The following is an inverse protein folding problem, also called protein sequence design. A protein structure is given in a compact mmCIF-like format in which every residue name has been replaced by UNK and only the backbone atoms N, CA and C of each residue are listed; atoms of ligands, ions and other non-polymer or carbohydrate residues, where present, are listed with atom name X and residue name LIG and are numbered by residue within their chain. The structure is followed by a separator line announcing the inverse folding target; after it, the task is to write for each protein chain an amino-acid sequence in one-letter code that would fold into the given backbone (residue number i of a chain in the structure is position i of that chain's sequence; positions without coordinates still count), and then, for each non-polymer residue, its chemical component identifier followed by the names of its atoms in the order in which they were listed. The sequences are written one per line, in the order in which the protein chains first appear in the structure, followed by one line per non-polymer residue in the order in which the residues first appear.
data_IF_441359183390
#
_entry.id   IF_441359183390
#
_cell.length_a   1.000
_cell.length_b   1.000
_cell.length_c   1.000
_cell.angle_alpha   90.00
_cell.angle_beta   90.00
_cell.angle_gamma   90.00
#
_symmetry.space_group_name_H-M   'P 1'
#
loop_
_entity.id
_entity.type
_entity.pdbx_description
1 polymer ?
#
# COMPACT_ATOMS: atom_id res chain seq x y z
N UNK A 1 14.98 -8.88 25.40
CA UNK A 1 16.18 -9.09 25.89
C UNK A 1 17.02 -8.52 24.61
N UNK A 2 16.40 -8.37 23.18
CA UNK A 2 17.48 -7.55 22.09
C UNK A 2 18.03 -8.80 21.06
N UNK A 3 17.97 -10.09 21.73
CA UNK A 3 18.83 -10.94 21.23
C UNK A 3 18.07 -12.06 19.70
N UNK A 4 18.61 -12.19 18.87
CA UNK A 4 18.71 -12.70 17.49
C UNK A 4 17.77 -14.30 17.71
N UNK A 5 17.40 -14.54 17.51
CA UNK A 5 16.85 -15.86 18.20
C UNK A 5 17.05 -17.16 16.72
N UNK A 6 16.59 -16.58 15.55
CA UNK A 6 16.50 -17.09 14.25
C UNK A 6 16.67 -16.13 12.61
N UNK A 7 16.89 -16.33 12.05
CA UNK A 7 16.77 -15.37 10.28
C UNK A 7 16.20 -16.27 9.86
N UNK A 8 15.35 -15.77 8.99
CA UNK A 8 14.47 -16.17 7.45
C UNK A 8 14.90 -15.81 6.49
N UNK A 9 15.81 -16.90 5.21
CA UNK A 9 15.53 -16.20 4.31
C UNK A 9 14.61 -16.51 3.58
N UNK A 10 14.50 -15.47 2.37
CA UNK A 10 13.46 -15.20 1.52
C UNK A 10 13.74 -16.46 0.37
N UNK A 11 12.41 -17.18 0.15
CA UNK A 11 12.83 -18.22 -0.72
C UNK A 11 12.06 -17.49 -2.44
N UNK A 12 11.46 -17.08 -2.32
CA UNK A 12 10.92 -16.54 -3.97
C UNK A 12 11.30 -15.22 -4.21
N UNK A 13 11.94 -15.26 -4.64
CA UNK A 13 12.97 -13.93 -5.29
C UNK A 13 12.11 -13.49 -6.88
N UNK A 14 11.13 -12.58 -6.95
CA UNK A 14 10.43 -11.99 -7.81
C UNK A 14 11.54 -11.05 -9.07
N UNK A 15 11.51 -11.36 -9.88
CA UNK A 15 12.54 -10.73 -10.92
C UNK A 15 11.62 -10.71 -12.42
N UNK A 16 10.67 -9.55 -11.88
CA UNK A 16 9.86 -9.23 -12.98
C UNK A 16 9.29 -7.90 -12.72
N UNK A 17 8.49 -7.52 -13.29
CA UNK A 17 8.28 -5.22 -13.39
C UNK A 17 9.62 -5.05 -13.07
N UNK A 18 8.89 -4.38 -11.78
CA UNK A 18 9.99 -3.60 -11.05
C UNK A 18 10.67 -4.34 -9.99
N UNK A 19 10.69 -5.71 -9.99
CA UNK A 19 11.86 -6.52 -9.30
C UNK A 19 12.84 -7.22 -9.76
N UNK A 20 13.55 -6.97 -9.11
CA UNK A 20 15.01 -7.67 -10.05
C UNK A 20 15.64 -7.92 -8.48
N UNK A 21 15.13 -8.72 -7.67
CA UNK A 21 15.69 -9.37 -6.59
C UNK A 21 16.85 -10.43 -6.84
N UNK A 22 16.61 -11.35 -7.91
CA UNK A 22 17.79 -12.93 -8.15
C UNK A 22 19.36 -11.95 -8.98
N UNK A 23 19.16 -10.62 -8.93
CA UNK A 23 20.76 -10.26 -9.23
C UNK A 23 21.33 -9.75 -8.18
N UNK A 24 20.67 -9.77 -6.72
CA UNK A 24 21.70 -9.36 -5.53
C UNK A 24 21.41 -10.39 -4.47
N UNK A 25 20.12 -11.09 -4.51
CA UNK A 25 19.99 -12.41 -3.73
C UNK A 25 19.97 -13.67 -3.89
N UNK A 26 20.31 -14.29 -3.54
CA UNK A 26 20.29 -16.23 -3.13
C UNK A 26 18.70 -16.19 -2.51
N UNK A 27 17.51 -17.33 -3.07
CA UNK A 27 16.82 -18.00 -2.38
C UNK A 27 16.98 -18.45 -1.10
N UNK A 28 16.60 -18.34 -0.07
CA UNK A 28 16.70 -19.33 1.32
C UNK A 28 15.37 -20.47 0.80
N UNK A 29 15.81 -20.98 2.12
CA UNK A 29 14.97 -22.65 1.67
C UNK A 29 14.62 -23.12 3.16
N UNK A 30 15.07 -22.90 3.87
CA UNK A 30 14.81 -23.32 5.60
C UNK A 30 13.32 -22.37 6.08
N UNK A 31 12.61 -23.32 7.04
CA UNK A 31 11.50 -22.58 7.84
C UNK A 31 12.33 -21.57 8.59
N UNK A 32 11.72 -20.41 9.10
CA UNK A 32 11.97 -19.93 10.23
C UNK A 32 10.48 -19.82 10.86
N UNK A 33 10.47 -21.07 12.14
CA UNK A 33 9.18 -21.02 13.54
C UNK A 33 10.30 -20.35 14.66
N UNK A 34 9.44 -19.30 15.43
CA UNK A 34 9.82 -19.11 16.47
C UNK A 34 8.33 -19.09 17.96
N UNK A 35 8.91 -19.57 19.09
CA UNK A 35 7.70 -19.58 20.25
C UNK A 35 7.14 -18.48 20.75
N UNK A 36 6.11 -17.80 20.45
CA UNK A 36 5.65 -16.50 21.62
C UNK A 36 4.67 -16.43 22.54
N UNK A 37 4.53 -16.94 23.77
CA UNK A 37 3.47 -17.10 24.66
C UNK A 37 2.83 -18.57 24.29
N UNK A 38 3.40 -19.12 23.81
CA UNK A 38 3.16 -20.89 23.34
C UNK A 38 2.92 -20.85 22.03
N UNK A 39 2.57 -19.87 21.35
CA UNK A 39 2.52 -20.36 19.73
C UNK A 39 3.35 -20.03 19.05
N UNK A 40 3.48 -21.25 18.07
CA UNK A 40 4.67 -21.21 17.38
C UNK A 40 4.21 -20.45 16.01
N UNK A 41 4.59 -19.76 15.60
CA UNK A 41 5.07 -18.80 14.29
C UNK A 41 5.88 -18.92 13.66
N UNK A 42 5.04 -19.12 11.81
CA UNK A 42 6.16 -19.53 11.16
C UNK A 42 5.86 -17.80 10.22
N UNK A 43 7.38 -17.51 9.46
CA UNK A 43 7.72 -16.47 8.87
C UNK A 43 7.79 -16.74 7.51
N UNK A 44 7.11 -15.73 6.63
CA UNK A 44 7.10 -15.71 5.20
C UNK A 44 7.20 -14.35 5.06
N UNK A 45 7.90 -14.06 3.63
CA UNK A 45 8.22 -12.68 3.27
C UNK A 45 7.56 -12.69 1.61
N UNK A 46 6.44 -11.93 1.75
CA UNK A 46 5.99 -11.18 0.30
C UNK A 46 6.05 -12.54 -0.81
N UNK A 47 6.71 -12.59 -2.16
CA UNK A 47 6.62 -13.07 -2.99
C UNK A 47 6.38 -15.22 -2.60
N UNK A 48 6.92 -15.47 -0.94
CA UNK A 48 6.74 -16.93 -0.95
C UNK A 48 5.32 -17.14 -0.67
N UNK A 49 4.55 -16.26 -0.73
CA UNK A 49 3.17 -16.73 -0.19
C UNK A 49 2.36 -16.53 -1.64
N UNK A 50 2.90 -15.93 -2.97
CA UNK A 50 2.26 -15.89 -3.78
C UNK A 50 2.20 -17.25 -4.90
N UNK A 51 2.98 -18.38 -4.16
CA UNK A 51 3.26 -19.45 -4.93
C UNK A 51 3.22 -20.59 -4.10
N UNK A 52 2.77 -21.80 -3.59
CA UNK A 52 3.32 -22.85 -2.89
C UNK A 52 4.68 -23.28 -2.76
N UNK A 53 4.87 -23.78 -1.55
CA UNK A 53 6.03 -24.48 -0.99
C UNK A 53 6.55 -23.44 0.14
N UNK A 54 6.91 -22.35 0.73
CA UNK A 54 7.04 -21.42 1.35
C UNK A 54 6.31 -21.80 3.24
N UNK A 55 4.96 -21.34 2.54
CA UNK A 55 4.19 -21.68 3.84
C UNK A 55 4.28 -23.52 4.17
N UNK A 56 4.30 -24.18 3.18
CA UNK A 56 4.27 -26.01 3.67
C UNK A 56 5.46 -25.48 4.84
N UNK A 57 6.70 -25.29 3.82
CA UNK A 57 7.75 -25.64 4.76
C UNK A 57 7.69 -25.07 6.08
N UNK A 58 7.07 -23.74 6.27
CA UNK A 58 6.63 -23.26 7.77
C UNK A 58 5.54 -24.18 9.04
N UNK A 59 4.64 -24.77 7.95
CA UNK A 59 3.53 -26.17 8.62
C UNK A 59 4.53 -27.13 8.94
N UNK A 60 5.49 -27.44 7.70
CA UNK A 60 6.00 -29.18 8.31
C UNK A 60 6.88 -28.90 9.43
N UNK A 61 7.40 -27.81 9.68
CA UNK A 61 8.57 -27.11 10.43
C UNK A 61 7.53 -26.63 11.96
N UNK A 62 6.18 -26.94 11.80
CA UNK A 62 5.42 -26.72 12.84
C UNK A 62 4.91 -25.54 13.29
N UNK A 63 5.25 -24.58 12.65
CA UNK A 63 4.00 -23.27 12.70
C UNK A 63 2.33 -23.52 13.07
N UNK A 64 2.16 -23.03 13.83
CA UNK A 64 0.71 -22.69 14.11
C UNK A 64 -0.22 -21.62 13.50
N UNK A 65 0.50 -20.21 13.41
CA UNK A 65 0.10 -19.28 12.58
C UNK A 65 1.27 -19.03 12.26
N UNK A 66 1.16 -18.28 10.67
CA UNK A 66 1.76 -17.49 9.97
C UNK A 66 1.58 -16.06 9.75
N UNK A 67 2.64 -15.36 9.75
CA UNK A 67 3.18 -14.02 9.70
C UNK A 67 3.84 -13.88 8.74
N UNK A 68 3.70 -13.08 7.39
CA UNK A 68 3.50 -12.89 6.41
C UNK A 68 4.09 -11.03 6.21
N UNK A 69 5.28 -10.48 6.05
CA UNK A 69 5.92 -9.48 6.03
C UNK A 69 5.66 -8.75 4.12
N UNK A 70 5.16 -7.94 4.00
CA UNK A 70 4.97 -7.21 3.10
C UNK A 70 4.98 -5.96 2.29
N UNK A 71 5.64 -5.82 1.18
CA UNK A 71 5.92 -4.41 0.08
C UNK A 71 5.15 -5.00 -1.07
N UNK A 72 3.85 -4.97 -1.06
CA UNK A 72 3.40 -5.65 -2.37
C UNK A 72 2.60 -4.26 -2.77
N UNK A 73 3.05 -3.64 -3.96
CA UNK A 73 2.72 -2.08 -4.44
C UNK A 73 0.64 -2.29 -4.97
N UNK A 74 0.78 -1.60 -5.11
CA UNK A 74 -1.00 -1.43 -5.01
C UNK A 74 -1.11 -1.32 -6.36
N UNK A 75 -2.08 -2.05 -6.78
CA UNK A 75 -3.24 -1.97 -8.22
C UNK A 75 -4.35 -1.83 -7.45
N UNK A 76 -5.45 -1.66 -8.32
CA UNK A 76 -6.55 -1.83 -8.64
C UNK A 76 -7.41 -3.31 -8.93
N UNK A 77 -7.93 -3.11 -7.83
CA UNK A 77 -8.80 -4.60 -6.67
C UNK A 77 -7.26 -5.54 -6.10
N UNK A 78 -6.47 -5.37 -6.49
CA UNK A 78 -5.00 -6.20 -5.50
C UNK A 78 -5.17 -6.62 -4.11
N UNK A 79 -6.06 -5.66 -3.25
CA UNK A 79 -6.44 -6.27 -2.12
C UNK A 79 -7.70 -7.41 -2.35
N UNK A 80 -8.57 -8.16 -2.56
CA UNK A 80 -9.36 -8.87 -2.98
C UNK A 80 -8.51 -10.09 -4.04
N UNK A 81 -7.18 -9.57 -4.55
CA UNK A 81 -6.38 -10.69 -4.96
C UNK A 81 -5.36 -11.40 -3.87
N UNK A 82 -5.06 -10.67 -2.99
CA UNK A 82 -4.50 -10.63 -1.79
C UNK A 82 -5.25 -12.22 -0.91
N UNK A 83 -6.36 -11.87 -0.66
CA UNK A 83 -6.92 -12.52 0.19
C UNK A 83 -7.25 -13.75 -0.62
N UNK A 84 -7.28 -13.93 -1.99
CA UNK A 84 -7.75 -15.06 -2.87
C UNK A 84 -6.64 -15.94 -2.23
N UNK A 85 -4.85 -15.46 -2.64
CA UNK A 85 -3.67 -16.03 -2.52
C UNK A 85 -3.38 -16.53 -1.77
N UNK A 86 -4.31 -15.81 -0.20
CA UNK A 86 -3.78 -16.05 1.30
C UNK A 86 -4.64 -17.78 1.49
N UNK A 87 -6.07 -17.56 0.83
CA UNK A 87 -6.71 -18.84 0.93
C UNK A 87 -6.28 -19.84 0.25
N UNK A 88 -5.85 -19.67 -0.76
CA UNK A 88 -4.86 -20.60 -0.95
C UNK A 88 -4.21 -21.69 -0.35
N UNK A 89 -3.38 -20.67 0.37
CA UNK A 89 -2.20 -21.08 1.36
C UNK A 89 -2.97 -21.77 2.54
N UNK A 90 -3.75 -21.28 2.71
CA UNK A 90 -4.52 -21.64 4.23
C UNK A 90 -4.87 -23.11 3.78
N UNK A 91 -5.46 -22.88 2.63
CA UNK A 91 -6.03 -24.26 2.16
C UNK A 91 -5.01 -25.46 1.74
N UNK A 92 -3.77 -25.24 1.60
CA UNK A 92 -2.51 -25.88 1.49
C UNK A 92 -2.21 -26.45 2.82
N UNK A 93 -2.19 -25.68 3.55
CA UNK A 93 -1.41 -25.61 5.13
C UNK A 93 -2.22 -25.56 6.51
N UNK A 94 -3.49 -25.46 6.50
CA UNK A 94 -4.04 -25.38 7.54
C UNK A 94 -3.87 -23.78 8.91
N UNK A 95 -2.96 -23.50 8.16
CA UNK A 95 -2.56 -22.22 8.97
C UNK A 95 -3.18 -20.83 9.22
N UNK A 96 -3.65 -19.97 10.04
CA UNK A 96 -3.87 -19.14 10.30
C UNK A 96 -3.29 -18.16 9.92
N UNK A 97 -3.68 -16.79 8.79
CA UNK A 97 -2.37 -15.65 8.36
C UNK A 97 -2.71 -14.26 8.99
N UNK A 98 -1.92 -13.48 9.57
CA UNK A 98 -1.41 -12.12 9.82
C UNK A 98 -0.64 -11.45 8.61
N UNK A 99 -1.56 -10.87 7.45
CA UNK A 99 -0.23 -10.23 6.68
C UNK A 99 -0.08 -8.69 6.95
N UNK A 100 1.18 -8.37 6.55
CA UNK A 100 1.59 -7.03 7.09
C UNK A 100 1.74 -6.23 5.96
N UNK A 101 1.30 -5.30 5.17
CA UNK A 101 1.48 -4.61 4.18
C UNK A 101 1.87 -3.41 4.22
N UNK A 102 3.34 -2.72 3.80
CA UNK A 102 4.10 -1.65 3.90
C UNK A 102 2.91 -0.86 3.57
N UNK A 103 2.93 0.66 3.87
CA UNK A 103 2.25 1.97 3.45
C UNK A 103 3.29 2.79 2.93
N UNK A 104 3.02 3.96 1.96
CA UNK A 104 3.71 4.71 1.51
C UNK A 104 4.21 5.34 -0.07
N UNK A 105 4.30 5.67 -0.69
CA UNK A 105 4.90 6.18 -1.91
C UNK A 105 6.81 5.91 -2.07
N UNK A 106 7.20 5.35 -2.97
CA UNK A 106 8.74 5.05 -3.48
C UNK A 106 8.71 5.02 -4.83
N UNK A 107 9.42 6.07 -5.24
CA UNK A 107 9.80 6.32 -6.73
C UNK A 107 8.45 6.37 -7.45
N UNK A 108 8.07 5.61 -8.57
CA UNK A 108 6.91 5.16 -9.09
C UNK A 108 5.60 4.08 -8.30
N UNK A 109 6.18 3.60 -7.24
CA UNK A 109 5.45 2.74 -6.57
C UNK A 109 4.68 3.37 -5.30
N UNK A 110 3.48 2.93 -5.13
CA UNK A 110 2.62 2.85 -3.62
C UNK A 110 2.09 1.73 -3.25
N UNK A 111 2.56 1.90 -1.67
CA UNK A 111 1.87 0.84 -0.82
C UNK A 111 1.08 1.19 -0.31
N UNK A 112 0.09 0.66 -0.53
CA UNK A 112 -1.57 0.92 -0.28
C UNK A 112 -1.34 0.36 1.58
N UNK A 113 -0.73 -0.55 2.41
CA UNK A 113 -0.98 -1.31 3.22
C UNK A 113 -2.16 -2.20 3.35
N UNK A 114 -3.50 -1.47 3.98
CA UNK A 114 -4.39 -2.76 4.06
C UNK A 114 -4.19 -4.36 4.27
N UNK A 115 -3.52 -3.88 5.58
CA UNK A 115 -2.71 -5.17 6.47
C UNK A 115 -3.93 -5.90 6.70
N UNK A 116 -4.24 -7.24 7.09
CA UNK A 116 -5.45 -8.26 7.53
C UNK A 116 -4.78 -9.40 8.23
N UNK A 117 -5.72 -9.88 8.42
CA UNK A 117 -5.53 -11.52 9.32
C UNK A 117 -7.06 -12.40 8.65
N UNK A 118 -6.64 -13.64 8.63
CA UNK A 118 -7.22 -14.40 7.84
C UNK A 118 -7.33 -15.74 9.23
N UNK A 119 -8.67 -16.22 9.48
CA UNK A 119 -8.70 -17.32 10.18
C UNK A 119 -8.57 -18.96 9.29
N UNK A 120 -8.45 -19.84 9.92
CA UNK A 120 -7.99 -20.92 9.23
C UNK A 120 -9.21 -21.69 8.11
N UNK A 121 -10.02 -21.11 8.19
CA UNK A 121 -11.43 -21.53 6.86
C UNK A 121 -10.81 -20.19 6.10
N UNK A 122 -9.84 -19.52 5.93
CA UNK A 122 -10.20 -18.29 5.33
C UNK A 122 -10.58 -17.45 5.19
N UNK A 123 -11.71 -17.06 6.14
CA UNK A 123 -12.17 -15.87 6.77
C UNK A 123 -11.69 -14.22 7.43
N UNK A 124 -12.55 -13.43 6.94
CA UNK A 124 -11.56 -12.25 7.45
C UNK A 124 -11.66 -11.94 8.98
N UNK A 125 -10.90 -12.10 9.59
CA UNK A 125 -10.83 -12.03 10.89
C UNK A 125 -10.38 -10.17 11.41
N UNK A 126 -9.88 -9.35 10.43
CA UNK A 126 -9.38 -8.26 11.00
C UNK A 126 -8.83 -7.61 9.51
N UNK A 127 -9.12 -6.39 9.00
CA UNK A 127 -8.44 -5.51 8.22
C UNK A 127 -8.65 -3.99 9.16
N UNK A 128 -7.11 -3.85 8.60
CA UNK A 128 -6.31 -2.34 9.01
C UNK A 128 -6.70 -1.83 7.64
N UNK A 129 -6.29 -0.15 8.37
CA UNK A 129 -6.94 1.32 7.17
C UNK A 129 -5.74 0.75 5.71
N UNK A 130 -6.50 1.43 4.63
CA UNK A 130 -5.45 1.78 3.75
C UNK A 130 -5.25 2.88 3.48
N UNK A 131 -3.75 3.05 3.07
CA UNK A 131 -2.81 4.60 2.95
C UNK A 131 -2.32 5.47 4.17
N UNK A 132 -2.73 4.72 5.40
CA UNK A 132 -2.01 5.18 6.47
C UNK A 132 -2.04 4.41 7.53
N UNK A 133 -0.62 4.82 7.76
CA UNK A 133 0.18 4.01 8.81
C UNK A 133 -0.57 3.90 10.44
N UNK A 134 -0.56 2.67 10.52
CA UNK A 134 -1.04 2.01 11.66
C UNK A 134 -0.91 1.17 12.67
N UNK A 135 -1.33 0.93 13.87
CA UNK A 135 -0.43 0.33 14.67
C UNK A 135 -1.74 -0.38 15.19
N UNK A 136 -2.19 -1.53 14.82
CA UNK A 136 -3.48 -2.31 15.62
C UNK A 136 -2.93 -3.89 16.48
N UNK A 137 -3.85 -4.07 17.85
CA UNK A 137 -3.47 -4.85 18.59
C UNK A 137 -3.84 -6.18 18.08
N UNK A 138 -3.92 -7.40 17.66
CA UNK A 138 -4.47 -8.23 17.12
C UNK A 138 -4.38 -9.23 18.49
N UNK A 139 -5.05 -9.78 18.81
CA UNK A 139 -5.57 -10.96 19.77
C UNK A 139 -5.50 -12.45 19.26
N UNK A 140 -4.36 -13.58 19.19
CA UNK A 140 -4.81 -14.51 18.76
C UNK A 140 -4.46 -15.62 20.02
N UNK A 141 -5.61 -16.40 19.97
CA UNK A 141 -5.20 -17.61 21.15
C UNK A 141 -5.98 -18.29 20.89
N UNK A 142 -5.32 -19.95 21.09
CA UNK A 142 -6.42 -20.87 20.84
C UNK A 142 -6.61 -21.42 19.31
N UNK A 143 -5.93 -20.83 18.37
CA UNK A 143 -5.97 -21.43 17.03
C UNK A 143 -6.50 -20.07 16.70
N UNK A 144 -7.39 -19.11 17.28
CA UNK A 144 -8.13 -18.67 16.65
C UNK A 144 -7.76 -16.80 16.48
N UNK A 145 -8.25 -15.89 15.55
CA UNK A 145 -8.49 -14.33 16.17
C UNK A 145 -9.67 -14.13 16.70
N UNK A 146 -9.39 -13.78 17.79
CA UNK A 146 -10.62 -12.65 18.16
C UNK A 146 -11.13 -11.54 17.33
N UNK A 147 -12.42 -11.45 17.07
CA UNK A 147 -12.99 -10.16 15.94
C UNK A 147 -12.55 -8.87 16.40
N UNK A 148 -11.81 -8.45 15.19
CA UNK A 148 -11.14 -7.19 15.57
C UNK A 148 -11.86 -5.92 14.56
N UNK A 149 -12.62 -6.71 14.24
CA UNK A 149 -13.97 -5.93 13.11
C UNK A 149 -13.11 -5.74 11.39
N UNK A 150 -14.05 -5.73 10.41
CA UNK A 150 -13.84 -5.70 9.06
C UNK A 150 -14.52 -4.66 8.51
N UNK A 151 -13.38 -3.27 7.83
CA UNK A 151 -14.36 -2.04 7.57
C UNK A 151 -14.93 -2.33 6.35
N UNK A 152 -16.26 -1.41 5.75
CA UNK A 152 -16.78 -1.04 4.87
C UNK A 152 -15.78 -1.71 3.94
N UNK A 153 -16.44 -1.84 2.67
CA UNK A 153 -15.96 -1.80 0.98
C UNK A 153 -15.78 -0.46 0.33
N UNK A 154 -14.54 0.09 0.54
CA UNK A 154 -14.26 1.34 -0.30
C UNK A 154 -14.77 1.13 -1.81
N UNK A 155 -15.30 1.93 -2.40
CA UNK A 155 -14.95 2.14 -3.85
C UNK A 155 -13.45 2.58 -4.63
N UNK A 156 -13.64 2.06 -5.78
CA UNK A 156 -12.12 1.72 -6.55
C UNK A 156 -11.54 2.79 -6.85
N UNK A 157 -12.11 3.85 -6.83
CA UNK A 157 -12.07 5.60 -6.91
C UNK A 157 -11.42 5.96 -6.13
N UNK A 158 -12.25 5.85 -4.53
CA UNK A 158 -11.31 6.24 -3.59
C UNK A 158 -10.35 5.83 -3.53
N UNK A 159 -9.94 4.11 -3.46
CA UNK A 159 -8.63 3.90 -3.26
C UNK A 159 -7.49 4.57 -4.12
N UNK A 160 -8.12 5.04 -5.73
CA UNK A 160 -7.37 5.35 -6.71
C UNK A 160 -6.77 6.56 -6.46
N UNK A 161 -7.99 7.58 -5.80
CA UNK A 161 -7.35 8.49 -5.57
C UNK A 161 -6.65 9.00 -3.99
N UNK A 162 -6.75 8.25 -3.23
CA UNK A 162 -5.61 8.31 -2.39
C UNK A 162 -4.57 7.83 -2.63
N UNK A 163 -4.20 6.80 -3.45
CA UNK A 163 -2.69 6.52 -3.89
C UNK A 163 -2.26 7.54 -4.69
N UNK A 164 -2.74 7.85 -5.15
CA UNK A 164 -1.95 9.39 -6.28
C UNK A 164 -1.84 10.41 -5.25
N UNK A 165 -3.01 10.78 -4.04
CA UNK A 165 -2.37 11.71 -2.75
C UNK A 165 -1.23 11.17 -2.46
N UNK A 166 -1.11 9.91 -1.88
CA UNK A 166 -0.17 9.23 -1.14
C UNK A 166 1.22 9.41 -2.04
N UNK A 167 1.50 8.93 -3.68
CA UNK A 167 2.32 9.10 -4.26
C UNK A 167 2.79 10.58 -4.07
N UNK A 168 2.05 11.27 -3.96
CA UNK A 168 2.65 12.48 -4.69
C UNK A 168 3.05 13.34 -3.47
N UNK A 169 2.51 12.75 -2.36
CA UNK A 169 3.25 13.37 -0.92
C UNK A 169 4.54 12.85 -0.56
N UNK A 170 4.55 11.59 -0.83
CA UNK A 170 5.76 11.03 -0.67
C UNK A 170 6.72 11.42 -1.30
N UNK A 171 6.92 11.59 -2.92
CA UNK A 171 7.26 12.01 -3.71
C UNK A 171 8.15 13.19 -3.19
N UNK A 172 7.13 14.06 -3.39
CA UNK A 172 7.58 15.35 -3.23
C UNK A 172 8.56 15.21 -1.79
N UNK A 173 8.20 14.53 -0.46
CA UNK A 173 8.52 14.57 0.81
C UNK A 173 9.95 14.44 1.11
N UNK A 174 9.95 12.91 0.41
CA UNK A 174 10.81 12.05 0.59
C UNK A 174 12.26 12.59 -0.72
N UNK A 175 12.11 13.69 -1.30
CA UNK A 175 13.13 14.32 -1.98
C UNK A 175 13.31 15.73 -1.68
N UNK A 176 12.48 16.03 -0.64
CA UNK A 176 12.82 17.33 -0.15
C UNK A 176 12.37 18.64 -1.50
N UNK A 177 11.61 18.45 -2.16
CA UNK A 177 11.06 19.69 -2.84
C UNK A 177 10.10 20.46 -2.40
N UNK A 178 10.19 21.76 -2.15
CA UNK A 178 9.17 22.72 -1.34
C UNK A 178 7.81 22.94 -1.40
N UNK A 179 6.88 22.39 -2.89
CA UNK A 179 5.80 22.85 -3.49
C UNK A 179 6.06 22.22 -4.71
N UNK A 180 4.48 22.21 -5.17
CA UNK A 180 4.14 21.75 -6.57
C UNK A 180 3.69 22.88 -7.47
N UNK A 181 4.10 23.07 -8.52
CA UNK A 181 3.60 24.14 -9.65
C UNK A 181 3.01 23.57 -10.61
N UNK A 182 1.62 23.97 -10.58
CA UNK A 182 0.59 23.18 -11.76
C UNK A 182 0.02 24.35 -12.63
N UNK A 183 -0.19 23.55 -14.09
CA UNK A 183 -0.47 24.43 -15.13
C UNK A 183 -1.95 24.11 -15.30
N UNK A 184 -2.34 25.00 -15.40
CA UNK A 184 -4.19 24.94 -15.61
C UNK A 184 -4.39 25.45 -16.93
N UNK A 185 -5.13 24.39 -17.82
CA UNK A 185 -5.65 24.57 -18.66
C UNK A 185 -7.03 25.00 -18.65
N UNK A 186 -8.15 24.76 -17.71
CA UNK A 186 -9.43 25.01 -17.64
C UNK A 186 -10.26 23.46 -18.27
N UNK A 187 -9.31 22.20 -18.14
CA UNK A 187 -9.83 20.86 -18.51
C UNK A 187 -9.60 20.07 -16.87
N UNK A 188 -10.51 19.56 -16.85
CA UNK A 188 -10.78 18.59 -16.01
C UNK A 188 -9.48 17.71 -15.51
N UNK A 189 -8.57 17.09 -16.37
CA UNK A 189 -7.62 16.50 -15.95
C UNK A 189 -6.32 17.24 -15.36
N UNK A 190 -6.46 18.47 -15.59
CA UNK A 190 -5.21 19.46 -14.45
C UNK A 190 -6.34 20.23 -13.50
N UNK A 191 -6.99 20.41 -13.64
CA UNK A 191 -8.12 20.27 -12.27
C UNK A 191 -8.09 19.18 -10.85
N UNK A 192 -8.55 17.87 -11.65
CA UNK A 192 -8.27 17.00 -10.86
C UNK A 192 -6.62 16.97 -10.56
N UNK A 193 -5.59 16.92 -11.36
CA UNK A 193 -3.94 17.26 -10.88
C UNK A 193 -3.98 18.34 -9.72
N UNK A 194 -4.48 19.15 -9.90
CA UNK A 194 -4.56 20.25 -8.94
C UNK A 194 -5.63 20.21 -7.20
N UNK A 195 -6.30 19.34 -7.90
CA UNK A 195 -6.86 19.01 -6.27
C UNK A 195 -5.91 17.98 -5.28
N UNK A 196 -5.46 16.48 -6.43
CA UNK A 196 -4.59 15.91 -5.80
C UNK A 196 -3.65 16.37 -4.95
N UNK A 197 -3.01 17.46 -6.02
CA UNK A 197 -1.50 18.56 -5.06
C UNK A 197 -1.39 18.69 -3.94
N UNK A 198 -3.37 19.22 -4.17
CA UNK A 198 -3.61 20.45 -2.24
C UNK A 198 -3.77 19.41 -1.59
N UNK A 199 -4.52 18.11 -1.55
CA UNK A 199 -4.43 17.44 -0.22
C UNK A 199 -3.43 16.55 -0.23
N UNK A 200 -2.90 16.48 -1.15
CA UNK A 200 -1.04 15.67 -0.59
C UNK A 200 -0.10 16.67 -0.03
N UNK A 201 -0.46 17.99 -0.49
CA UNK A 201 0.61 18.98 0.14
C UNK A 201 -0.14 20.08 0.96
N UNK A 202 -1.14 20.96 0.96
CA UNK A 202 -1.76 21.42 1.35
C UNK A 202 -1.38 22.48 0.34
N UNK A 203 -2.14 23.65 0.95
CA UNK A 203 -2.17 24.64 -0.33
C UNK A 203 -1.89 25.51 -0.29
N UNK A 204 -0.98 26.30 0.93
CA UNK A 204 0.23 26.35 1.08
C UNK A 204 1.81 26.20 0.09
N UNK A 205 1.40 24.73 -0.34
CA UNK A 205 2.54 24.93 -0.52
C UNK A 205 2.30 23.62 -2.28
N UNK A 206 0.80 24.80 -2.71
CA UNK A 206 0.90 24.55 -4.32
C UNK A 206 0.61 26.09 -4.89
N UNK A 207 1.17 26.38 -6.37
CA UNK A 207 1.08 27.23 -7.33
C UNK A 207 0.29 26.79 -8.26
N UNK A 208 -0.54 27.58 -9.13
CA UNK A 208 -1.52 26.85 -10.02
C UNK A 208 -0.82 28.35 -11.30
N UNK A 209 -0.34 27.51 -12.78
CA UNK A 209 0.03 29.03 -13.30
C UNK A 209 -0.61 28.57 -14.81
N UNK A 210 -2.10 29.34 -15.21
CA UNK A 210 -2.48 29.68 -16.75
C UNK A 210 -1.58 30.20 -17.36
N UNK A 211 -1.60 29.75 -18.68
CA UNK A 211 -0.81 30.51 -19.82
C UNK A 211 -2.06 30.36 -21.18
N UNK A 212 -2.85 32.01 -21.19
CA UNK A 212 -3.77 32.22 -21.84
C UNK A 212 -3.20 32.72 -23.23
N UNK A 213 -3.76 32.02 -23.96
CA UNK A 213 -3.55 32.61 -25.32
C UNK A 213 -4.87 33.80 -26.10
N UNK A 214 -4.68 34.37 -26.96
CA UNK A 214 -5.94 35.38 -27.56
C UNK A 214 -6.92 34.00 -28.40
N UNK A 215 -6.58 32.84 -27.64
CA UNK A 215 -7.95 31.95 -28.56
C UNK A 215 -8.21 30.72 -27.34
N UNK A 216 -7.60 30.84 -26.05
CA UNK A 216 -8.67 30.09 -25.21
C UNK A 216 -9.54 30.40 -24.65
N UNK A 217 -10.58 29.32 -24.82
CA UNK A 217 -11.88 29.94 -24.53
C UNK A 217 -12.11 30.77 -22.98
N UNK A 218 -12.94 31.44 -22.77
CA UNK A 218 -13.58 32.18 -21.50
C UNK A 218 -13.78 31.36 -20.27
N UNK A 219 -14.55 30.35 -20.49
CA UNK A 219 -15.26 28.84 -19.69
C UNK A 219 -13.72 28.56 -19.05
N UNK A 220 -12.74 28.07 -20.04
CA UNK A 220 -11.66 27.56 -18.64
C UNK A 220 -11.22 28.62 -18.19
N UNK A 221 -10.88 29.89 -18.53
CA UNK A 221 -10.62 30.65 -17.57
C UNK A 221 -10.75 31.04 -16.05
N UNK A 222 -12.76 31.18 -16.40
CA UNK A 222 -13.23 31.66 -15.04
C UNK A 222 -13.59 30.14 -14.43
N UNK A 223 -13.58 29.06 -15.09
CA UNK A 223 -13.53 28.09 -14.08
C UNK A 223 -12.28 27.37 -13.65
N UNK A 224 -11.06 28.11 -14.20
CA UNK A 224 -9.57 28.20 -13.40
C UNK A 224 -9.62 28.68 -12.21
N UNK A 225 -10.38 29.86 -12.33
CA UNK A 225 -9.95 31.25 -11.20
C UNK A 225 -10.91 30.78 -10.28
N UNK A 226 -11.83 30.34 -10.47
CA UNK A 226 -13.11 29.43 -9.58
C UNK A 226 -12.58 28.42 -8.31
N UNK A 227 -11.86 27.33 -9.11
CA UNK A 227 -11.20 26.31 -8.92
C UNK A 227 -10.04 26.81 -7.57
N UNK A 228 -9.58 27.37 -8.57
CA UNK A 228 -7.90 28.12 -6.92
C UNK A 228 -8.45 28.82 -6.48
N UNK A 229 -9.78 29.50 -6.37
CA UNK A 229 -10.61 30.50 -5.32
C UNK A 229 -10.95 29.47 -4.26
N UNK A 230 -11.63 28.18 -4.49
CA UNK A 230 -11.87 27.12 -3.39
C UNK A 230 -10.86 26.59 -2.80
N UNK A 231 -9.87 26.27 -3.38
CA UNK A 231 -9.04 25.53 -3.24
C UNK A 231 -7.72 26.25 -2.61
N UNK A 232 -7.87 27.65 -2.14
CA UNK A 232 -6.53 28.74 -1.10
C UNK A 232 -5.71 28.61 -2.03
N UNK A 233 -5.31 28.59 -3.60
CA UNK A 233 -4.12 28.18 -3.59
C UNK A 233 -3.68 29.64 -4.56
N UNK A 234 -2.15 29.82 -4.45
CA UNK A 234 -1.68 30.82 -5.50
C UNK A 234 -1.57 30.37 -6.67
N UNK A 235 -1.94 31.70 -7.62
CA UNK A 235 -2.47 31.79 -9.02
C UNK A 235 -2.00 33.04 -9.46
N UNK A 236 -1.19 31.98 -10.81
CA UNK A 236 -0.98 33.14 -11.83
C UNK A 236 -1.41 33.17 -13.41
N UNK A 237 -1.65 34.38 -13.57
CA UNK A 237 -1.48 34.33 -15.39
C UNK A 237 -0.70 35.12 -15.80
N UNK A 238 -0.11 33.77 -17.30
CA UNK A 238 0.96 34.67 -17.98
C UNK A 238 0.38 34.14 -19.24
N UNK A 239 -0.01 35.54 -20.22
CA UNK A 239 -0.76 35.37 -21.56
C UNK A 239 0.88 35.11 -22.27
N UNK A 240 0.33 34.29 -23.15
CA UNK A 240 1.34 34.03 -24.15
C UNK A 240 0.80 34.14 -25.86
#
# INVERSE_FOLDING_TARGET
DGRIVDTYFKHRLPNYEVFDEERYFEPGSGACVFELKGVRIGVNICADVWESGAAEVARDAGAELLLVLNASPFHMNKQQRRYEVMRERIADTGLPVAYCNLVGGQDELVFDGGSFALDQDGLLAWQGASFVDELTLLQFSDGVWRDQGVPDMRPVEADVYDALVLGVRDYLGKNGFPGALIGLSGGVDSALTLAIAVDALGADKVRAAMMPSPYTARMGLDDSREMVRWLGVRYDEISI
#
